data_IF_686522568936
#
_entry.id   IF_686522568936
#
_cell.length_a   1.000
_cell.length_b   1.000
_cell.length_c   1.000
_cell.angle_alpha   90.00
_cell.angle_beta   90.00
_cell.angle_gamma   90.00
#
_symmetry.space_group_name_H-M   'P 1'
#
loop_
_entity.id
_entity.type
_entity.pdbx_description
1 polymer ?
#
# COMPACT_ATOMS: atom_id res chain seq x y z
N UNK A 1 3.21 15.13 3.73
CA UNK A 1 2.66 14.39 3.71
C UNK A 1 2.02 13.62 5.20
N UNK A 2 1.02 13.21 5.25
CA UNK A 2 0.30 12.37 6.31
C UNK A 2 0.76 10.57 5.96
N UNK A 3 1.19 10.13 7.10
CA UNK A 3 1.46 8.64 5.91
C UNK A 3 1.83 7.78 7.52
N UNK A 4 1.05 6.64 6.98
CA UNK A 4 1.15 5.54 7.86
C UNK A 4 1.69 4.35 7.13
N UNK A 5 2.97 3.50 8.34
CA UNK A 5 3.63 2.53 7.77
C UNK A 5 3.15 1.38 8.87
N UNK A 6 3.06 -0.04 7.99
CA UNK A 6 2.81 -1.21 8.66
C UNK A 6 3.29 -2.42 8.17
N UNK A 7 3.35 -3.25 8.83
CA UNK A 7 4.77 -4.22 8.64
C UNK A 7 5.72 -4.69 7.74
N UNK A 8 6.32 -3.14 8.15
CA UNK A 8 7.86 -2.57 7.36
C UNK A 8 8.90 -3.19 7.97
N UNK A 9 9.35 -3.98 7.43
CA UNK A 9 10.90 -4.81 7.44
C UNK A 9 11.87 -3.65 7.94
N UNK A 10 12.68 -3.53 9.24
CA UNK A 10 13.59 -3.01 9.42
C UNK A 10 14.49 -2.53 8.46
N UNK A 11 15.33 -3.65 7.67
CA UNK A 11 16.08 -3.00 6.71
C UNK A 11 15.80 -2.26 5.69
N UNK A 12 14.05 -1.99 5.20
CA UNK A 12 13.61 -1.10 4.47
C UNK A 12 12.98 0.18 5.54
N UNK A 13 13.38 0.11 6.88
CA UNK A 13 12.98 1.33 7.52
C UNK A 13 13.54 1.90 7.29
N UNK A 14 15.11 1.21 7.36
CA UNK A 14 16.21 1.95 7.63
C UNK A 14 16.43 2.66 6.57
N UNK A 15 16.49 2.20 5.58
CA UNK A 15 16.67 2.63 3.57
C UNK A 15 15.74 3.93 3.73
N UNK A 16 14.35 4.06 3.99
CA UNK A 16 13.72 4.69 3.43
C UNK A 16 13.86 6.00 4.08
N UNK A 17 14.63 6.22 5.86
CA UNK A 17 14.88 6.91 6.11
C UNK A 17 13.90 8.25 6.51
N UNK A 18 12.50 7.61 7.27
CA UNK A 18 11.71 8.70 7.14
C UNK A 18 11.58 10.01 7.88
N UNK A 19 12.31 10.16 9.17
CA UNK A 19 12.93 11.25 9.46
C UNK A 19 13.83 12.16 8.56
N UNK A 20 14.27 12.03 7.67
CA UNK A 20 14.94 12.44 6.69
C UNK A 20 14.06 13.09 5.15
N UNK A 21 12.90 12.71 5.70
CA UNK A 21 11.45 12.99 4.35
C UNK A 21 10.55 14.11 5.19
N UNK A 22 9.80 14.78 4.02
CA UNK A 22 9.14 15.58 4.73
C UNK A 22 7.56 15.07 4.88
N UNK A 23 7.50 14.12 4.92
CA UNK A 23 6.51 12.75 5.46
C UNK A 23 6.00 12.72 7.10
N UNK A 24 4.94 13.26 7.49
CA UNK A 24 4.29 12.74 8.97
C UNK A 24 4.13 11.73 9.21
N UNK A 25 4.44 10.86 9.89
CA UNK A 25 4.48 9.02 10.42
C UNK A 25 3.23 9.48 11.15
N UNK A 26 2.47 9.20 10.85
CA UNK A 26 1.25 8.65 11.98
C UNK A 26 1.63 7.65 12.93
N UNK A 27 1.06 8.06 13.94
CA UNK A 27 1.18 6.48 14.42
C UNK A 27 0.27 5.48 14.65
N UNK A 28 -1.03 5.92 13.94
CA UNK A 28 -2.35 4.56 13.39
C UNK A 28 -2.55 5.37 12.89
N UNK A 29 -3.15 4.28 11.57
CA UNK A 29 -4.19 4.90 10.77
C UNK A 29 -5.42 5.47 11.48
N UNK A 30 -5.91 6.93 10.47
CA UNK A 30 -6.92 7.68 10.73
C UNK A 30 -7.55 8.11 9.61
N UNK A 31 -9.08 8.59 9.46
CA UNK A 31 -9.48 9.14 8.83
C UNK A 31 -9.30 10.22 7.56
N UNK A 32 -9.07 10.33 6.68
CA UNK A 32 -7.87 11.53 5.43
C UNK A 32 -6.72 11.50 5.88
N UNK A 33 -6.30 9.94 5.44
CA UNK A 33 -4.87 9.31 5.45
C UNK A 33 -4.30 9.38 4.10
N UNK A 34 -3.55 10.24 3.87
CA UNK A 34 -3.07 10.69 2.32
C UNK A 34 -2.38 9.52 1.64
N UNK A 35 -1.60 8.85 2.53
CA UNK A 35 -0.54 7.73 2.09
C UNK A 35 -0.41 7.05 3.29
N UNK A 36 -0.62 5.24 2.64
CA UNK A 36 -0.35 4.28 3.50
C UNK A 36 0.78 3.63 2.65
N UNK A 37 1.82 3.22 3.60
CA UNK A 37 2.48 1.89 2.95
C UNK A 37 2.53 0.80 3.91
N UNK A 38 2.11 -0.26 3.03
CA UNK A 38 2.00 -1.73 3.67
C UNK A 38 3.11 -2.84 3.00
N UNK A 39 3.46 -3.52 3.93
CA UNK A 39 3.82 -4.67 3.26
C UNK A 39 2.73 -6.07 3.73
N UNK A 40 3.09 -6.83 2.46
CA UNK A 40 1.67 -7.65 2.21
C UNK A 40 2.70 -9.25 1.76
N UNK A 41 2.72 -9.98 3.04
CA UNK A 41 3.55 -11.14 2.59
C UNK A 41 2.64 -12.58 1.89
N UNK A 42 1.57 -12.35 2.57
CA UNK A 42 0.45 -13.18 2.31
C UNK A 42 -1.11 -12.43 1.44
N UNK A 43 -1.73 -13.16 0.66
CA UNK A 43 -3.15 -12.06 0.32
C UNK A 43 -3.92 -11.99 1.08
N UNK A 44 -4.15 -13.32 2.10
CA UNK A 44 -5.25 -13.04 3.29
C UNK A 44 -4.69 -11.80 4.17
N UNK A 45 -3.43 -11.13 4.18
CA UNK A 45 -3.02 -10.15 5.00
C UNK A 45 -3.02 -9.22 3.91
N UNK A 46 -2.88 -8.21 2.60
CA UNK A 46 -3.64 -7.84 1.90
C UNK A 46 -4.99 -7.37 1.69
N UNK A 47 -5.81 -8.98 2.08
CA UNK A 47 -7.32 -8.18 2.13
C UNK A 47 -7.49 -7.19 2.96
N UNK A 48 -7.27 -8.51 4.46
CA UNK A 48 -7.91 -7.69 5.81
C UNK A 48 -6.90 -5.73 5.85
N UNK A 49 -5.99 -6.30 5.26
CA UNK A 49 -5.59 -4.93 5.56
C UNK A 49 -5.98 -3.75 4.98
N UNK A 50 -5.89 -4.01 3.26
CA UNK A 50 -6.57 -3.01 2.28
C UNK A 50 -8.47 -2.47 2.63
N UNK A 51 -9.11 -4.05 3.40
CA UNK A 51 -10.34 -3.51 3.79
C UNK A 51 -10.27 -2.46 5.44
N UNK A 52 -9.17 -2.45 5.86
CA UNK A 52 -9.10 -1.63 6.70
C UNK A 52 -8.59 -0.34 6.49
N UNK A 53 -7.65 -0.08 5.75
CA UNK A 53 -7.17 0.93 5.14
C UNK A 53 -8.20 1.55 4.33
N UNK A 54 -8.94 1.17 3.14
CA UNK A 54 -10.08 1.87 2.07
C UNK A 54 -10.79 3.27 2.56
N UNK A 55 -11.26 2.91 3.97
CA UNK A 55 -12.30 3.55 4.43
C UNK A 55 -11.68 4.74 4.85
N UNK A 56 -10.29 4.71 5.42
CA UNK A 56 -9.76 6.21 6.08
C UNK A 56 -8.64 6.61 5.04
N UNK A 57 -8.59 5.98 3.52
CA UNK A 57 -7.86 6.64 2.73
C UNK A 57 -8.24 7.71 2.18
N UNK A 58 -8.33 8.87 1.92
CA UNK A 58 -8.55 10.33 1.54
C UNK A 58 -8.82 9.73 -0.63
N UNK A 59 -9.92 10.54 -0.26
CA UNK A 59 -10.28 10.34 -2.59
C UNK A 59 -8.77 10.39 -3.36
N UNK A 60 -8.29 11.76 -2.88
CA UNK A 60 -6.83 11.74 -3.63
C UNK A 60 -5.47 11.10 -2.74
N UNK A 61 -5.74 10.06 -1.90
CA UNK A 61 -4.93 9.67 -1.22
C UNK A 61 -4.22 8.30 -2.01
N UNK A 62 -3.54 7.45 -1.83
CA UNK A 62 -2.80 6.31 -2.38
C UNK A 62 -2.40 5.03 -1.24
N UNK A 63 -2.28 3.60 -1.28
CA UNK A 63 -1.74 2.69 -0.66
C UNK A 63 -0.24 2.40 -1.52
N UNK A 64 0.59 2.42 -0.59
CA UNK A 64 1.72 1.60 -1.52
C UNK A 64 2.10 0.49 -0.68
N UNK A 65 2.19 -1.00 -1.47
CA UNK A 65 1.93 -2.34 -1.47
C UNK A 65 2.96 -2.49 -1.38
N UNK A 66 3.97 -3.60 -1.04
CA UNK A 66 4.83 -4.27 -1.14
C UNK A 66 4.95 -5.70 -0.88
N UNK A 67 5.24 -6.20 -1.82
CA UNK A 67 4.99 -7.95 -1.79
C UNK A 67 6.32 -8.50 -2.37
N UNK A 68 6.29 -9.62 -2.08
CA UNK A 68 7.93 -10.44 -2.00
C UNK A 68 7.43 -10.69 -3.48
N UNK A 69 8.88 -10.66 -4.16
CA UNK A 69 9.54 -11.04 -5.57
C UNK A 69 9.59 -12.32 -5.92
N UNK A 70 9.33 -13.00 -4.78
CA UNK A 70 9.93 -14.57 -4.70
C UNK A 70 8.39 -15.44 -5.20
N UNK A 71 8.10 -16.14 -6.18
CA UNK A 71 7.19 -16.72 -5.97
C UNK A 71 6.63 -17.98 -5.03
N UNK A 72 5.49 -18.25 -4.86
CA UNK A 72 5.30 -19.66 -3.37
C UNK A 72 3.83 -19.41 -3.30
N UNK A 73 3.59 -19.11 -1.91
CA UNK A 73 1.96 -19.44 -1.26
C UNK A 73 1.98 -18.36 -0.87
N UNK A 74 3.11 -16.74 -1.49
CA UNK A 74 3.01 -15.11 -1.14
C UNK A 74 2.43 -14.59 -2.21
N UNK A 75 1.66 -13.26 -1.80
CA UNK A 75 1.00 -12.40 -2.50
C UNK A 75 1.58 -12.28 -3.87
N UNK A 76 1.35 -12.43 -5.09
CA UNK A 76 1.81 -12.62 -6.36
C UNK A 76 1.16 -11.43 -6.73
N UNK A 77 1.44 -10.72 -7.99
CA UNK A 77 1.12 -9.55 -8.54
C UNK A 77 0.11 -9.58 -8.93
N UNK A 78 -0.74 -10.90 -9.71
CA UNK A 78 -1.97 -10.79 -10.23
C UNK A 78 -3.19 -10.93 -9.21
N UNK A 79 -2.41 -11.57 -8.37
CA UNK A 79 -3.92 -11.68 -6.91
C UNK A 79 -4.12 -10.36 -5.77
N UNK A 80 -2.38 -9.70 -5.87
CA UNK A 80 -2.84 -8.26 -5.64
C UNK A 80 -3.65 -7.27 -6.46
N UNK A 81 -3.32 -7.62 -7.80
CA UNK A 81 -4.08 -6.66 -8.35
C UNK A 81 -5.86 -6.78 -8.66
N UNK A 82 -6.08 -7.70 -8.37
CA UNK A 82 -7.22 -8.61 -8.44
C UNK A 82 -8.25 -7.93 -6.47
N UNK A 83 -7.11 -8.32 -5.50
CA UNK A 83 -7.57 -8.22 -4.08
C UNK A 83 -7.92 -6.58 -4.26
N UNK A 84 -6.70 -5.90 -4.54
CA UNK A 84 -6.92 -4.26 -5.09
C UNK A 84 -8.74 -3.71 -5.67
N UNK A 85 -8.42 -4.36 -6.91
CA UNK A 85 -9.55 -4.06 -7.43
C UNK A 85 -10.95 -4.21 -6.33
N UNK A 86 -11.26 -5.57 -5.69
CA UNK A 86 -12.54 -5.70 -5.24
C UNK A 86 -12.41 -4.95 -3.85
N UNK A 87 -11.31 -3.74 -3.35
CA UNK A 87 -11.72 -2.85 -2.38
C UNK A 87 -11.66 -1.58 -3.12
N UNK A 88 -11.67 -1.57 -4.32
CA UNK A 88 -11.82 -0.45 -5.27
C UNK A 88 -11.12 0.20 -5.46
N UNK A 89 -10.03 -0.34 -5.62
CA UNK A 89 -8.41 0.33 -5.76
C UNK A 89 -7.55 0.00 -7.18
N UNK A 90 -7.06 0.83 -7.91
CA UNK A 90 -6.48 0.75 -8.89
C UNK A 90 -4.48 0.97 -9.19
N UNK A 91 -4.31 0.10 -9.64
CA UNK A 91 -2.41 0.02 -9.95
C UNK A 91 -2.64 0.90 -10.67
N UNK A 92 -1.60 2.11 -9.87
CA UNK A 92 -1.12 3.07 -11.31
C UNK A 92 0.24 2.97 -10.93
N UNK A 93 1.01 2.62 -10.36
CA UNK A 93 2.76 2.31 -10.28
C UNK A 93 3.24 0.87 -9.86
N UNK A 94 4.21 0.86 -10.46
CA UNK A 94 4.88 -0.43 -9.58
C UNK A 94 6.53 -0.21 -9.59
N UNK A 95 6.66 -0.43 -8.96
CA UNK A 95 8.85 -0.17 -9.32
C UNK A 95 9.21 -1.86 -8.17
N UNK A 96 10.60 -2.07 -8.21
CA UNK A 96 10.97 -2.87 -7.92
C UNK A 96 12.03 -2.17 -6.59
N UNK A 97 11.97 -2.67 -5.11
CA UNK A 97 12.67 -2.90 -4.23
C UNK A 97 13.43 -3.46 -3.51
N UNK A 98 15.00 -3.41 -3.85
CA UNK A 98 15.71 -4.20 -3.53
C UNK A 98 15.49 -5.10 -4.86
N UNK A 99 15.69 -6.79 -4.25
CA UNK A 99 16.17 -7.92 -4.97
C UNK A 99 14.78 -8.04 -4.57
N UNK A 100 13.96 -8.39 -2.95
CA UNK A 100 13.18 -9.31 -3.05
C UNK A 100 11.75 -8.88 -2.61
N UNK A 101 11.59 -7.64 -2.63
CA UNK A 101 9.98 -6.72 -3.01
C UNK A 101 9.90 -5.75 -3.96
N UNK A 102 8.34 -6.29 -4.43
CA UNK A 102 8.02 -5.24 -5.47
C UNK A 102 6.77 -4.50 -5.26
N UNK A 103 6.88 -3.16 -4.88
CA UNK A 103 6.15 -2.20 -4.83
C UNK A 103 5.36 -2.34 -5.51
N UNK A 104 4.10 -2.00 -5.60
CA UNK A 104 2.89 -0.92 -6.19
C UNK A 104 2.31 -0.10 -5.12
N UNK A 105 1.86 0.83 -6.49
CA UNK A 105 0.87 1.93 -6.07
C UNK A 105 -0.67 1.59 -6.06
N UNK A 106 -1.14 1.67 -5.38
CA UNK A 106 -2.96 1.34 -5.44
C UNK A 106 -3.86 2.81 -4.98
N UNK A 107 -4.12 3.48 -5.82
CA UNK A 107 -5.45 4.84 -6.08
C UNK A 107 -6.57 4.41 -5.61
N UNK A 108 -7.18 5.44 -5.22
CA UNK A 108 -8.92 4.66 -5.05
C UNK A 108 -9.44 5.24 -6.85
N UNK A 109 -10.46 3.73 -6.73
CA UNK A 109 -10.89 4.26 -8.27
C UNK A 109 -11.46 5.23 -8.22
N UNK A 110 -11.54 6.44 -8.97
CA UNK A 110 -12.09 7.44 -9.02
C UNK A 110 -13.21 7.11 -10.22
N UNK A 111 -14.47 6.04 -10.17
CA UNK A 111 -15.22 6.73 -11.37
C UNK A 111 -15.71 8.14 -10.61
N UNK A 112 -15.21 9.08 -11.86
CA UNK A 112 -16.43 10.10 -12.09
C UNK A 112 -17.39 9.77 -11.87
N UNK A 113 -18.82 9.75 -11.19
CA UNK A 113 -20.51 9.63 -11.05
C UNK A 113 -20.75 11.03 -12.06
N UNK A 114 -20.99 10.10 -13.32
CA UNK A 114 -21.52 10.85 -14.74
C UNK A 114 -22.87 11.33 -13.80
N UNK A 115 -22.70 13.11 -13.95
CA UNK A 115 -23.43 14.42 -13.75
C UNK A 115 -25.06 13.98 -14.41
#
# INVERSE_FOLDING_TARGET
MRVWFHDMPPSIREAIAPDRSDVEELCCASDGLQAAYLFAPTAHHLDRELGALRPLIASNGFIWVSHPTGGGTQCGAEQLTSTAAMHGLVEQDRCAIGSDWTGVKLVPHNQATPA
#
